data_IF_319309845135
#
_entry.id   IF_319309845135
#
_cell.length_a   1.000
_cell.length_b   1.000
_cell.length_c   1.000
_cell.angle_alpha   90.00
_cell.angle_beta   90.00
_cell.angle_gamma   90.00
#
_symmetry.space_group_name_H-M   'P 1'
#
loop_
_entity.id
_entity.type
_entity.pdbx_description
1 polymer ?
#
# COMPACT_ATOMS: atom_id res chain seq x y z
N UNK A 1 14.14 20.23 17.28
CA UNK A 1 13.55 19.13 16.55
C UNK A 1 12.99 19.54 15.14
N UNK A 2 13.27 18.44 14.34
CA UNK A 2 13.88 18.76 13.30
C UNK A 2 12.55 18.94 11.92
N UNK A 3 12.73 18.90 10.61
CA UNK A 3 10.84 19.16 10.07
C UNK A 3 10.36 18.08 10.44
N UNK A 4 9.04 18.63 9.64
CA UNK A 4 7.79 17.66 9.76
C UNK A 4 8.19 16.40 8.80
N UNK A 5 7.81 15.32 9.10
CA UNK A 5 8.23 14.05 8.33
C UNK A 5 6.77 14.23 7.53
N UNK A 6 6.94 13.83 6.43
CA UNK A 6 6.50 13.14 5.13
C UNK A 6 5.19 12.55 5.33
N UNK A 7 3.89 12.44 5.12
CA UNK A 7 2.79 11.51 4.97
C UNK A 7 3.22 10.35 5.05
N UNK A 8 2.66 8.89 5.39
CA UNK A 8 3.32 7.75 5.02
C UNK A 8 4.57 7.20 5.61
N UNK A 9 5.77 8.15 5.76
CA UNK A 9 7.07 8.04 5.70
C UNK A 9 7.20 7.16 7.14
N UNK A 10 6.32 6.91 8.56
CA UNK A 10 5.88 6.67 9.24
C UNK A 10 6.05 4.61 9.13
N UNK A 11 5.37 4.81 7.98
CA UNK A 11 5.83 3.00 7.50
C UNK A 11 7.58 2.82 7.84
N UNK A 12 8.75 3.52 7.34
CA UNK A 12 9.84 3.20 7.65
C UNK A 12 10.24 3.36 8.82
N UNK A 13 9.57 3.55 10.29
CA UNK A 13 9.91 3.56 11.37
C UNK A 13 9.46 2.14 12.29
N UNK A 14 8.97 1.49 12.09
CA UNK A 14 8.17 0.11 12.40
C UNK A 14 8.15 -0.83 11.86
N UNK A 15 9.90 -1.09 11.60
CA UNK A 15 10.49 -1.97 10.57
C UNK A 15 10.02 -3.25 11.57
N UNK A 16 9.69 -4.47 10.81
CA UNK A 16 9.68 -6.02 10.97
C UNK A 16 11.43 -6.39 11.66
N UNK A 17 11.55 -7.23 12.90
CA UNK A 17 12.81 -6.98 13.59
C UNK A 17 13.09 -8.27 13.18
N UNK A 18 12.38 -9.69 12.80
CA UNK A 18 12.23 -11.29 12.57
C UNK A 18 13.98 -11.11 12.38
N UNK A 19 14.04 -12.00 12.32
CA UNK A 19 15.79 -12.96 12.08
C UNK A 19 15.71 -13.79 10.97
N UNK A 20 16.22 -13.97 9.82
CA UNK A 20 16.17 -14.74 8.87
C UNK A 20 15.62 -16.03 8.76
N UNK A 21 15.97 -16.83 10.06
CA UNK A 21 15.59 -18.36 9.77
C UNK A 21 13.65 -17.92 10.59
N UNK A 22 12.79 -17.08 10.70
CA UNK A 22 11.38 -16.84 10.92
C UNK A 22 10.81 -16.67 9.81
N UNK A 23 11.43 -16.13 8.77
CA UNK A 23 10.53 -15.76 7.40
C UNK A 23 10.35 -16.97 6.65
N UNK A 24 9.19 -16.61 6.05
CA UNK A 24 7.97 -17.96 5.61
C UNK A 24 8.67 -17.65 4.10
N UNK A 25 8.36 -18.52 3.20
CA UNK A 25 8.62 -19.36 1.65
C UNK A 25 8.54 -17.82 0.89
N UNK A 26 7.40 -17.00 1.39
CA UNK A 26 7.69 -15.57 0.77
C UNK A 26 8.32 -14.26 1.25
N UNK A 27 8.75 -14.61 2.43
CA UNK A 27 9.78 -13.47 2.60
C UNK A 27 8.79 -12.76 4.21
N UNK A 28 8.03 -13.10 4.26
CA UNK A 28 6.80 -12.44 5.28
C UNK A 28 7.18 -13.19 6.45
N UNK A 29 7.11 -12.49 7.71
CA UNK A 29 7.30 -13.34 9.13
C UNK A 29 6.39 -14.48 9.00
N UNK A 30 6.52 -15.61 9.86
CA UNK A 30 6.29 -16.81 9.92
C UNK A 30 5.03 -16.11 10.69
N UNK A 31 3.50 -16.41 10.00
CA UNK A 31 2.33 -16.27 10.61
C UNK A 31 2.05 -17.06 12.32
N UNK A 32 1.38 -16.33 12.94
CA UNK A 32 1.08 -16.82 14.37
C UNK A 32 1.55 -16.06 16.05
N UNK A 33 2.07 -15.03 15.35
CA UNK A 33 2.63 -14.23 16.80
C UNK A 33 1.39 -13.10 16.79
N UNK A 34 1.93 -11.94 16.37
CA UNK A 34 0.89 -10.98 16.55
C UNK A 34 -0.28 -10.84 14.92
N UNK A 35 -0.18 -11.65 14.05
CA UNK A 35 -1.03 -11.68 12.67
C UNK A 35 -1.73 -12.92 12.92
N UNK A 36 -2.73 -13.93 13.49
CA UNK A 36 -3.49 -15.18 13.39
C UNK A 36 -2.55 -16.19 12.52
N UNK A 37 -2.77 -17.55 12.82
CA UNK A 37 -2.37 -18.16 11.82
C UNK A 37 -3.30 -18.47 11.00
N UNK A 38 -2.28 -18.11 9.58
CA UNK A 38 -3.61 -18.27 8.13
C UNK A 38 -2.76 -19.20 7.39
N UNK A 39 -3.47 -20.61 6.72
CA UNK A 39 -3.36 -21.21 6.16
C UNK A 39 -3.42 -21.21 4.54
N UNK A 40 -3.84 -19.89 4.34
CA UNK A 40 -3.96 -19.75 2.84
C UNK A 40 -2.15 -18.73 2.68
N UNK A 41 -1.94 -18.89 1.34
CA UNK A 41 -0.19 -18.57 0.86
C UNK A 41 -0.18 -17.07 0.62
N UNK A 42 -0.69 -16.44 -0.32
CA UNK A 42 -0.80 -15.49 -0.78
C UNK A 42 -1.48 -14.53 0.14
N UNK A 43 -0.45 -13.34 0.63
CA UNK A 43 -0.79 -12.58 1.42
C UNK A 43 -0.63 -11.33 0.62
N UNK A 44 -1.93 -10.06 0.76
CA UNK A 44 -1.70 -9.04 0.00
C UNK A 44 -2.95 -7.92 1.13
N UNK A 45 -1.44 -6.91 0.92
CA UNK A 45 -2.45 -5.19 1.43
C UNK A 45 -3.05 -4.61 0.90
N UNK A 46 -4.68 -5.22 0.63
CA UNK A 46 -5.72 -5.00 0.27
C UNK A 46 -5.85 -3.05 -0.04
N UNK A 47 -6.10 -2.32 1.13
CA UNK A 47 -6.69 -1.33 1.47
C UNK A 47 -5.56 -0.56 2.45
N UNK A 48 -5.52 0.77 2.96
CA UNK A 48 -5.48 1.42 4.16
C UNK A 48 -6.58 2.44 4.34
N UNK A 49 -6.52 3.18 5.47
CA UNK A 49 -7.50 4.09 6.06
C UNK A 49 -6.87 5.02 6.47
N UNK A 50 -6.33 6.06 6.67
CA UNK A 50 -5.67 6.93 7.60
C UNK A 50 -6.18 8.33 7.67
N UNK A 51 -6.16 8.66 9.32
CA UNK A 51 -6.52 10.23 10.03
C UNK A 51 -5.20 10.79 10.08
N UNK A 52 -4.76 12.01 10.13
CA UNK A 52 -3.92 13.26 10.62
C UNK A 52 -4.34 13.57 11.57
N UNK A 53 -3.50 13.57 12.86
CA UNK A 53 -3.45 14.17 14.06
C UNK A 53 -2.19 15.12 13.98
N UNK A 54 -1.42 15.83 14.55
CA UNK A 54 -0.35 16.37 15.07
C UNK A 54 0.14 15.93 13.85
N UNK A 55 1.50 16.81 13.33
CA UNK A 55 2.51 15.86 12.63
C UNK A 55 3.67 15.16 13.48
N UNK A 56 3.80 14.54 12.65
CA UNK A 56 5.47 13.61 13.23
C UNK A 56 6.71 14.79 12.90
N UNK A 57 7.78 14.75 13.38
CA UNK A 57 9.05 15.55 13.32
C UNK A 57 10.50 14.40 13.08
N UNK A 58 10.85 15.05 12.50
CA UNK A 58 12.21 14.22 12.19
C UNK A 58 12.90 14.35 13.62
N UNK A 59 13.82 12.94 14.47
CA UNK A 59 14.04 13.07 15.94
C UNK A 59 13.57 12.98 16.69
N UNK A 60 12.51 12.45 16.70
CA UNK A 60 11.09 12.50 17.74
C UNK A 60 10.99 10.52 17.45
N UNK A 61 11.05 10.60 19.10
CA UNK A 61 10.42 9.03 19.63
C UNK A 61 8.81 9.15 18.90
N UNK A 62 8.87 7.73 18.49
CA UNK A 62 8.00 7.27 17.66
C UNK A 62 7.12 6.02 18.55
N UNK A 63 5.59 5.81 19.12
CA UNK A 63 5.47 4.52 19.40
C UNK A 63 4.44 4.40 18.73
N UNK A 64 4.06 3.28 18.52
CA UNK A 64 2.80 2.85 17.40
C UNK A 64 2.24 1.24 18.75
N UNK A 65 0.93 1.40 18.18
CA UNK A 65 0.21 0.33 19.29
C UNK A 65 -0.47 -0.21 17.91
N UNK A 66 -1.00 -0.98 18.06
CA UNK A 66 -1.52 -2.40 16.84
C UNK A 66 -2.58 -2.79 17.63
N UNK A 67 -3.46 -3.45 17.00
CA UNK A 67 -4.77 -3.76 17.42
C UNK A 67 -5.26 -4.73 16.24
N UNK A 68 -5.26 -6.06 16.41
CA UNK A 68 -6.49 -7.02 15.27
C UNK A 68 -8.17 -5.91 15.45
N UNK A 69 -8.21 -5.39 14.62
CA UNK A 69 -9.56 -5.55 14.45
C UNK A 69 -10.37 -6.20 14.32
N UNK A 70 -10.55 -7.19 13.78
CA UNK A 70 -11.43 -7.86 12.90
C UNK A 70 -10.61 -8.94 12.37
N UNK A 71 -10.61 -10.21 12.26
CA UNK A 71 -10.19 -11.54 11.49
C UNK A 71 -12.01 -12.16 10.73
N UNK A 72 -12.06 -12.19 9.41
CA UNK A 72 -13.32 -12.83 8.67
C UNK A 72 -12.59 -13.66 7.68
N UNK A 73 -13.38 -15.18 7.90
CA UNK A 73 -13.29 -16.04 6.53
C UNK A 73 -14.51 -15.91 6.18
N UNK A 74 -14.14 -16.41 4.76
CA UNK A 74 -15.00 -16.13 3.41
C UNK A 74 -14.78 -16.99 2.53
N UNK A 75 -16.08 -17.71 1.90
CA UNK A 75 -15.66 -18.19 0.82
C UNK A 75 -16.04 -17.27 -0.92
N UNK A 76 -15.11 -16.39 -1.12
CA UNK A 76 -15.45 -15.69 -2.38
C UNK A 76 -15.10 -16.54 -4.03
N UNK A 77 -15.89 -15.95 -4.42
CA UNK A 77 -16.06 -16.01 -6.17
C UNK A 77 -14.64 -17.18 -7.09
N UNK A 78 -13.60 -16.64 -5.99
CA UNK A 78 -12.03 -16.82 -6.35
C UNK A 78 -11.12 -18.04 -5.16
N UNK A 79 -12.43 -18.53 -4.57
CA UNK A 79 -12.11 -20.21 -3.21
C UNK A 79 -11.78 -18.72 -1.82
N UNK A 80 -11.33 -19.65 -1.03
CA UNK A 80 -11.31 -19.47 0.55
C UNK A 80 -10.93 -17.88 0.68
N UNK A 81 -10.63 -17.58 1.47
CA UNK A 81 -10.38 -16.11 1.58
C UNK A 81 -10.37 -15.52 3.07
N UNK A 82 -9.55 -15.27 3.52
CA UNK A 82 -8.94 -14.64 5.54
C UNK A 82 -9.27 -13.23 5.28
N UNK A 83 -9.56 -11.93 5.62
CA UNK A 83 -9.50 -10.72 5.98
C UNK A 83 -8.98 -10.53 7.02
N UNK A 84 -8.02 -9.86 7.21
CA UNK A 84 -7.49 -9.53 8.96
C UNK A 84 -7.22 -7.74 8.56
N UNK A 85 -8.14 -7.02 9.51
CA UNK A 85 -7.84 -5.59 9.38
C UNK A 85 -7.28 -5.79 10.82
N UNK A 86 -6.48 -4.40 10.91
CA UNK A 86 -5.25 -4.22 11.95
C UNK A 86 -5.12 -2.62 12.08
N UNK A 87 -5.86 -1.92 13.09
CA UNK A 87 -5.56 -1.13 13.21
C UNK A 87 -4.43 -0.31 14.47
N UNK A 88 -3.89 0.33 13.69
CA UNK A 88 -2.58 1.36 14.60
C UNK A 88 -3.22 2.59 14.94
N UNK A 89 -2.50 2.99 15.63
CA UNK A 89 -2.56 3.83 16.37
C UNK A 89 -0.85 4.81 16.67
N UNK A 90 -0.02 5.94 16.13
CA UNK A 90 1.04 6.52 15.71
C UNK A 90 1.24 7.41 16.61
N UNK A 91 1.86 7.46 17.96
CA UNK A 91 1.96 8.34 18.92
C UNK A 91 3.26 8.90 18.47
N UNK A 92 3.47 10.53 18.44
CA UNK A 92 4.79 11.27 18.35
C UNK A 92 4.82 12.07 19.58
N UNK A 93 5.52 12.76 19.80
CA UNK A 93 6.24 13.99 21.10
C UNK A 93 4.55 14.81 21.51
N UNK A 94 4.11 15.08 20.36
CA UNK A 94 2.32 15.99 20.56
C UNK A 94 1.43 15.02 20.64
N UNK A 95 1.47 13.61 20.75
CA UNK A 95 0.39 12.89 21.17
C UNK A 95 -0.17 12.06 19.83
N UNK A 96 -1.54 11.97 19.81
CA UNK A 96 -1.63 11.03 18.68
C UNK A 96 -1.84 11.95 17.63
N UNK A 97 -0.74 11.11 16.40
CA UNK A 97 -0.51 12.34 15.19
C UNK A 97 -1.12 11.19 14.06
N UNK A 98 -1.04 9.88 13.81
CA UNK A 98 -1.72 8.92 12.74
C UNK A 98 -2.71 8.16 13.73
N UNK A 99 -3.85 7.83 13.35
CA UNK A 99 -5.00 6.91 13.40
C UNK A 99 -4.49 5.41 11.69
N UNK A 100 -4.55 4.44 11.54
CA UNK A 100 -4.71 3.95 10.44
C UNK A 100 -5.08 2.35 10.68
N UNK A 101 -5.96 2.07 9.37
CA UNK A 101 -6.39 0.69 9.38
C UNK A 101 -5.84 0.03 8.09
N UNK A 102 -4.99 -1.22 8.34
CA UNK A 102 -4.97 -1.74 6.97
C UNK A 102 -5.56 -3.05 7.24
N UNK A 103 -6.10 -3.16 5.66
CA UNK A 103 -6.56 -4.76 5.58
C UNK A 103 -5.47 -5.32 5.03
N UNK A 104 -5.72 -6.43 5.20
CA UNK A 104 -4.71 -7.93 4.79
C UNK A 104 -6.12 -8.77 4.23
N UNK A 105 -5.45 -9.18 3.02
CA UNK A 105 -6.33 -10.54 2.47
C UNK A 105 -5.01 -11.35 2.45
N UNK A 106 -5.69 -12.92 2.19
CA UNK A 106 -5.23 -13.72 2.48
C UNK A 106 -5.90 -14.67 1.44
N UNK A 107 -5.57 -15.28 0.08
CA UNK A 107 -5.74 -16.03 -0.64
C UNK A 107 -5.21 -17.62 -1.32
N UNK A 108 -5.58 -18.00 -1.51
CA UNK A 108 -4.90 -19.42 -2.31
C UNK A 108 -3.90 -19.06 -3.54
N UNK A 109 -3.09 -19.10 -3.57
CA UNK A 109 -2.17 -19.34 -4.76
C UNK A 109 -2.90 -19.55 -6.13
N UNK A 110 -3.35 -19.31 -6.86
CA UNK A 110 -4.16 -19.94 -8.25
C UNK A 110 -3.69 -20.24 -9.01
N UNK A 111 -3.30 -21.67 -10.02
CA UNK A 111 -2.79 -21.96 -10.89
C UNK A 111 -2.17 -20.91 -12.25
N UNK A 112 -2.71 -19.97 -12.50
CA UNK A 112 -2.23 -19.13 -13.42
C UNK A 112 -2.70 -17.81 -12.66
N UNK A 113 -2.20 -16.75 -12.99
CA UNK A 113 -2.61 -15.14 -13.00
C UNK A 113 -4.22 -14.83 -13.53
N UNK A 114 -5.29 -14.63 -13.17
CA UNK A 114 -5.95 -13.91 -13.85
C UNK A 114 -6.36 -12.61 -13.25
N UNK A 115 -6.18 -11.57 -14.21
CA UNK A 115 -6.23 -10.27 -13.84
C UNK A 115 -7.38 -9.86 -13.16
N UNK A 116 -8.07 -8.86 -12.00
CA UNK A 116 -8.93 -8.20 -11.72
C UNK A 116 -9.57 -7.23 -13.73
N UNK A 117 -10.91 -7.31 -13.20
CA UNK A 117 -11.89 -6.40 -14.09
C UNK A 117 -11.12 -4.87 -14.42
N UNK A 118 -10.75 -4.94 -15.58
CA UNK A 118 -10.19 -3.19 -15.43
C UNK A 118 -10.98 -2.35 -15.09
N UNK A 119 -10.29 -1.05 -14.62
CA UNK A 119 -11.15 0.16 -14.85
C UNK A 119 -10.85 1.39 -15.41
N UNK A 120 -11.58 1.90 -16.34
CA UNK A 120 -11.20 2.99 -17.16
C UNK A 120 -9.73 4.21 -16.19
N UNK A 121 -8.78 4.60 -16.72
CA UNK A 121 -8.03 5.95 -16.23
C UNK A 121 -9.47 7.33 -16.37
N UNK A 122 -9.63 8.28 -15.26
CA UNK A 122 -10.13 9.20 -15.66
C UNK A 122 -9.66 10.12 -16.95
N UNK A 123 -11.26 10.69 -17.24
CA UNK A 123 -10.78 11.40 -19.02
C UNK A 123 -10.23 12.83 -19.07
N UNK A 124 -11.31 13.70 -17.59
CA UNK A 124 -10.12 14.76 -17.83
C UNK A 124 -9.88 15.18 -16.18
N UNK A 125 -8.85 14.17 -16.24
CA UNK A 125 -7.74 14.35 -14.36
C UNK A 125 -7.22 16.16 -14.19
N UNK A 126 -7.79 16.73 -12.98
CA UNK A 126 -7.06 17.96 -12.56
C UNK A 126 -5.26 17.91 -12.32
N UNK A 127 -5.02 16.58 -11.64
CA UNK A 127 -4.00 16.33 -11.76
C UNK A 127 -3.28 14.72 -12.82
N UNK A 128 -2.07 15.17 -13.61
CA UNK A 128 -1.80 13.73 -14.17
C UNK A 128 -0.14 13.84 -14.16
N UNK A 129 0.15 12.99 -13.39
CA UNK A 129 1.72 12.62 -13.63
C UNK A 129 2.42 11.43 -13.90
N UNK A 130 3.42 11.07 -14.42
CA UNK A 130 4.07 10.09 -14.43
C UNK A 130 5.25 9.92 -14.28
N UNK A 131 5.58 8.69 -13.25
CA UNK A 131 6.28 7.81 -12.44
C UNK A 131 7.52 6.71 -13.43
N UNK A 132 8.28 6.75 -13.32
CA UNK A 132 9.23 5.05 -13.87
C UNK A 132 9.55 4.15 -12.54
N UNK A 133 9.16 3.30 -12.94
CA UNK A 133 9.70 1.83 -12.26
C UNK A 133 10.40 1.50 -12.68
N UNK A 134 11.41 0.99 -11.56
CA UNK A 134 13.05 -0.25 -11.74
C UNK A 134 13.22 -0.68 -10.66
N UNK A 135 14.09 -1.98 -11.07
CA UNK A 135 14.36 -2.95 -10.10
C UNK A 135 15.36 -2.50 -9.19
N UNK A 136 16.41 -1.19 -9.46
CA UNK A 136 16.57 -0.46 -8.49
C UNK A 136 15.70 0.46 -6.88
N UNK A 137 14.29 0.74 -7.82
CA UNK A 137 13.23 1.47 -6.88
C UNK A 137 12.76 0.30 -6.50
N UNK A 138 12.42 -0.71 -6.93
CA UNK A 138 11.04 -1.76 -6.29
C UNK A 138 12.09 -2.35 -5.02
N UNK A 139 13.72 -2.93 -4.98
CA UNK A 139 14.98 -3.40 -4.10
C UNK A 139 14.70 -2.21 -3.22
N UNK A 140 15.13 -0.75 -3.51
CA UNK A 140 15.43 -0.20 -2.42
C UNK A 140 13.83 0.38 -1.54
N UNK A 141 12.67 0.28 -2.20
CA UNK A 141 11.69 0.98 -1.30
C UNK A 141 11.34 -0.53 -0.55
N UNK A 142 11.68 -1.72 -0.68
CA UNK A 142 11.37 -3.29 -0.08
C UNK A 142 12.67 -2.91 1.24
N UNK A 143 13.84 -2.64 0.86
CA UNK A 143 14.72 -2.50 1.73
C UNK A 143 14.38 -1.53 3.06
N UNK A 144 13.94 0.08 2.54
CA UNK A 144 14.19 1.07 3.77
C UNK A 144 12.49 0.57 4.20
N UNK A 145 11.61 -0.05 3.89
CA UNK A 145 10.20 -0.67 4.67
C UNK A 145 10.41 -1.92 5.13
N UNK A 146 11.70 -2.86 5.07
CA UNK A 146 11.52 -4.23 5.45
C UNK A 146 10.98 -4.91 5.05
N UNK A 147 10.22 -4.71 3.92
CA UNK A 147 9.27 -5.59 3.46
C UNK A 147 9.55 -6.51 2.07
N UNK A 148 10.31 -7.66 2.82
CA UNK A 148 10.92 -9.03 2.35
C UNK A 148 10.01 -9.48 0.96
N UNK A 149 8.89 -9.35 1.11
CA UNK A 149 8.34 -10.40 0.06
C UNK A 149 8.36 -10.02 -1.68
N UNK A 150 8.72 -11.49 -1.76
CA UNK A 150 9.55 -11.62 -2.78
C UNK A 150 9.05 -10.99 -4.21
N UNK A 151 7.41 -11.45 -4.42
CA UNK A 151 7.20 -10.52 -5.37
C UNK A 151 7.58 -9.24 -5.87
N UNK A 152 7.97 -8.55 -4.88
CA UNK A 152 8.64 -7.54 -5.69
C UNK A 152 10.34 -7.17 -6.23
N UNK A 153 11.14 -8.15 -5.73
CA UNK A 153 12.30 -8.23 -6.40
C UNK A 153 12.72 -9.40 -6.88
N UNK A 154 12.39 -10.67 -6.82
CA UNK A 154 12.52 -12.02 -7.42
C UNK A 154 11.46 -12.33 -8.47
N UNK A 155 12.49 -12.26 -9.48
CA UNK A 155 11.24 -12.69 -10.61
C UNK A 155 10.81 -13.96 -10.78
N UNK A 156 11.87 -14.99 -10.78
CA UNK A 156 11.24 -16.20 -10.72
C UNK A 156 10.24 -16.88 -10.11
N UNK A 157 10.35 -16.27 -8.68
CA UNK A 157 9.35 -16.45 -7.75
C UNK A 157 7.86 -16.06 -8.12
N UNK A 158 8.00 -14.64 -8.48
CA UNK A 158 6.92 -13.90 -8.67
C UNK A 158 6.03 -14.75 -9.73
N UNK A 159 7.25 -15.28 -10.92
CA UNK A 159 6.68 -15.84 -12.25
C UNK A 159 5.97 -17.42 -11.80
N UNK A 160 6.86 -17.85 -11.34
CA UNK A 160 7.08 -19.22 -10.91
C UNK A 160 5.85 -19.89 -9.79
N UNK A 161 6.34 -19.11 -8.74
CA UNK A 161 5.60 -19.46 -7.26
C UNK A 161 4.35 -18.63 -7.25
N UNK A 162 3.94 -17.49 -7.31
CA UNK A 162 3.03 -16.86 -7.10
C UNK A 162 2.31 -16.45 -8.46
N UNK A 163 3.07 -16.97 -9.99
CA UNK A 163 1.94 -16.69 -11.08
C UNK A 163 1.74 -15.47 -11.64
N UNK A 164 2.38 -14.37 -11.09
CA UNK A 164 2.03 -12.95 -11.45
C UNK A 164 3.26 -12.79 -13.04
N UNK A 165 2.77 -12.10 -14.17
CA UNK A 165 3.12 -11.72 -15.40
C UNK A 165 4.77 -11.41 -14.97
N UNK A 166 5.24 -10.18 -13.94
CA UNK A 166 6.18 -9.43 -13.94
C UNK A 166 6.23 -9.41 -12.10
N UNK A 167 7.58 -8.51 -11.65
CA UNK A 167 7.64 -8.47 -10.70
C UNK A 167 6.29 -7.24 -10.11
N UNK A 168 5.47 -7.58 -8.93
CA UNK A 168 4.54 -6.52 -8.53
C UNK A 168 5.08 -5.00 -7.82
N UNK A 169 4.54 -3.84 -8.52
CA UNK A 169 4.69 -2.46 -7.88
C UNK A 169 3.92 -2.25 -6.19
N UNK A 170 4.61 -2.40 -5.67
CA UNK A 170 4.49 -2.18 -4.02
C UNK A 170 2.89 -1.45 -4.12
N UNK A 171 1.92 -2.12 -3.63
CA UNK A 171 0.69 -1.02 -2.52
C UNK A 171 1.38 0.16 -1.93
N UNK A 172 2.13 -0.25 -0.73
CA UNK A 172 2.49 1.26 -0.80
C UNK A 172 3.39 2.15 -0.95
N UNK A 173 4.02 1.88 -2.02
CA UNK A 173 4.89 2.85 -2.86
C UNK A 173 3.85 3.42 -3.28
N UNK A 174 3.04 2.77 -4.34
CA UNK A 174 1.95 3.48 -5.24
C UNK A 174 0.38 4.30 -3.94
N UNK A 175 0.79 4.01 -3.25
CA UNK A 175 -0.36 5.27 -2.12
C UNK A 175 0.79 6.26 -1.67
N UNK A 176 1.66 6.13 -1.26
CA UNK A 176 3.08 6.98 -1.12
C UNK A 176 3.32 8.41 -2.38
N UNK A 177 3.45 7.71 -3.58
CA UNK A 177 2.92 8.60 -4.32
C UNK A 177 1.95 9.57 -4.51
N UNK A 178 0.47 8.76 -4.95
CA UNK A 178 -0.07 9.52 -4.38
C UNK A 178 -0.78 10.32 -3.76
N UNK A 179 -0.13 10.00 -2.40
CA UNK A 179 -0.57 11.01 -1.24
C UNK A 179 0.55 11.75 -1.62
N UNK A 180 1.66 12.07 -1.83
CA UNK A 180 2.59 12.85 -2.30
C UNK A 180 2.25 13.88 -3.78
N UNK A 181 1.85 13.07 -4.44
CA UNK A 181 0.77 14.06 -5.64
C UNK A 181 -0.48 14.42 -5.14
N UNK A 182 -1.12 14.40 -4.09
CA UNK A 182 -2.06 14.86 -3.36
C UNK A 182 -1.93 16.15 -2.72
N UNK A 183 -0.89 15.96 -1.92
CA UNK A 183 0.04 17.00 -0.81
C UNK A 183 0.73 18.52 -2.02
N UNK A 184 1.31 18.10 -2.59
CA UNK A 184 2.18 18.76 -3.83
C UNK A 184 0.99 19.78 -4.90
N UNK A 185 0.16 19.59 -4.61
CA UNK A 185 -1.57 19.90 -5.88
C UNK A 185 -1.47 20.54 -4.94
N UNK A 186 -2.44 20.24 -3.49
CA UNK A 186 -2.94 21.16 -2.21
C UNK A 186 -2.29 22.37 -1.67
N UNK A 187 -0.88 21.89 -1.79
CA UNK A 187 -0.05 22.55 -0.87
C UNK A 187 0.35 22.17 0.61
N UNK A 188 -0.74 21.26 1.00
CA UNK A 188 -0.70 20.60 2.14
C UNK A 188 -0.94 19.68 2.58
N UNK A 189 -0.53 18.36 3.25
CA UNK A 189 -1.21 17.32 3.87
C UNK A 189 -2.59 17.06 3.78
N UNK A 190 -3.57 15.83 3.34
CA UNK A 190 -4.91 15.77 3.99
C UNK A 190 -4.97 15.24 5.37
N UNK A 191 -6.81 15.78 5.91
CA UNK A 191 -7.03 15.12 7.39
C UNK A 191 -7.60 13.93 6.87
N UNK A 192 -7.50 13.30 5.82
CA UNK A 192 -8.07 11.57 5.63
C UNK A 192 -7.23 10.93 4.48
N UNK A 193 -6.94 9.64 4.59
CA UNK A 193 -6.69 9.52 3.25
C UNK A 193 -6.67 7.62 2.84
N UNK A 194 -7.37 7.61 2.03
CA UNK A 194 -7.94 6.04 2.22
C UNK A 194 -7.21 5.62 0.48
N UNK A 195 -6.91 4.31 0.78
CA UNK A 195 -6.38 3.96 -0.91
C UNK A 195 -6.97 2.34 -0.53
N UNK A 196 -7.08 1.50 -2.10
CA UNK A 196 -6.89 0.37 -2.32
C UNK A 196 -6.50 0.01 -3.36
N UNK A 197 -6.31 -1.08 -3.41
CA UNK A 197 -5.69 -1.71 -5.07
C UNK A 197 -6.78 -2.13 -5.72
N UNK A 198 -7.12 -2.15 -6.82
CA UNK A 198 -7.55 -2.53 -7.77
C UNK A 198 -7.28 -3.28 -8.75
N UNK A 199 -6.36 -2.97 -9.44
CA UNK A 199 -5.54 -3.96 -10.36
C UNK A 199 -4.02 -4.03 -10.00
N UNK A 200 -3.17 -5.23 -9.89
CA UNK A 200 -2.00 -4.85 -9.37
C UNK A 200 -1.20 -4.40 -10.47
N UNK A 201 0.01 -3.92 -10.53
CA UNK A 201 1.07 -3.03 -11.38
C UNK A 201 2.04 -3.48 -11.18
N UNK A 202 2.63 -3.96 -12.44
CA UNK A 202 3.69 -4.17 -12.94
C UNK A 202 4.93 -4.04 -13.40
N UNK A 203 6.48 -4.20 -12.78
CA UNK A 203 7.66 -4.31 -13.94
C UNK A 203 7.59 -5.14 -14.67
N UNK A 204 7.10 -5.44 -15.61
CA UNK A 204 7.37 -6.78 -16.89
C UNK A 204 8.33 -6.42 -17.42
N UNK A 205 9.37 -7.52 -17.81
CA UNK A 205 10.49 -7.42 -18.85
C UNK A 205 9.75 -7.14 -20.30
N UNK A 206 10.04 -5.90 -21.07
CA UNK A 206 10.21 -5.86 -21.93
C UNK A 206 8.72 -5.10 -22.03
N UNK A 207 7.62 -4.26 -21.17
CA UNK A 207 7.07 -3.95 -20.95
C UNK A 207 7.22 -1.98 -20.60
N UNK A 208 6.08 -1.79 -20.90
CA UNK A 208 6.44 -0.34 -20.10
C UNK A 208 6.51 -0.35 -18.80
N UNK A 209 7.33 0.60 -18.22
CA UNK A 209 8.13 1.06 -16.77
C UNK A 209 7.44 2.24 -16.20
N UNK A 210 6.74 3.03 -16.69
CA UNK A 210 5.45 4.19 -16.76
C UNK A 210 4.31 3.63 -15.92
N UNK A 211 4.27 4.37 -14.75
CA UNK A 211 2.78 4.74 -14.02
C UNK A 211 2.14 5.95 -14.18
N UNK A 212 1.51 6.13 -14.69
CA UNK A 212 0.68 6.98 -14.27
C UNK A 212 0.06 7.49 -13.14
N UNK A 213 0.35 8.57 -12.89
CA UNK A 213 -0.96 8.93 -11.53
C UNK A 213 -1.78 10.11 -11.64
N UNK A 214 -3.21 9.86 -11.72
CA UNK A 214 -4.20 10.57 -12.17
C UNK A 214 -4.77 11.19 -10.91
N UNK A 215 -5.79 12.35 -10.76
CA UNK A 215 -6.30 12.91 -9.92
C UNK A 215 -7.42 13.56 -10.62
N UNK A 216 -9.12 13.77 -9.97
CA UNK A 216 -9.86 14.27 -10.55
C UNK A 216 -10.28 15.11 -9.04
N UNK A 217 -10.93 16.46 -9.04
CA UNK A 217 -11.48 17.11 -7.68
C UNK A 217 -12.85 17.31 -7.88
N UNK A 218 -13.52 16.59 -6.04
CA UNK A 218 -14.87 17.35 -6.54
C UNK A 218 -15.47 18.16 -5.93
N UNK A 219 -16.47 19.33 -5.83
CA UNK A 219 -16.90 20.34 -5.68
C UNK A 219 -16.69 21.15 -3.82
N UNK A 220 -16.46 19.70 -3.35
CA UNK A 220 -16.16 20.35 -1.96
C UNK A 220 -14.24 20.36 -1.58
N UNK A 221 -13.83 19.56 -2.55
CA UNK A 221 -12.04 20.44 -2.59
C UNK A 221 -11.58 18.46 -2.57
N UNK A 222 -11.79 18.03 -2.69
CA UNK A 222 -11.67 16.50 -1.57
C UNK A 222 -11.25 15.74 -3.49
N UNK A 223 -9.91 14.87 -3.33
CA UNK A 223 -9.34 14.58 -4.28
C UNK A 223 -9.38 13.05 -4.65
N UNK A 224 -9.89 12.44 -5.72
CA UNK A 224 -9.95 11.17 -5.85
C UNK A 224 -9.06 10.81 -6.78
N UNK A 225 -7.97 9.88 -6.76
CA UNK A 225 -6.73 9.52 -7.00
C UNK A 225 -6.74 8.15 -7.86
N UNK A 226 -5.89 7.77 -8.86
CA UNK A 226 -5.48 6.85 -9.27
C UNK A 226 -3.83 6.67 -9.72
N UNK A 227 -3.72 5.51 -9.35
CA UNK A 227 -1.80 4.92 -10.39
C UNK A 227 -3.15 4.34 -11.64
N UNK A 228 -2.12 3.98 -12.51
CA UNK A 228 -2.28 3.62 -14.04
C UNK A 228 -1.15 3.00 -14.81
N UNK A 229 -1.66 1.65 -15.39
CA UNK A 229 -0.62 1.61 -16.31
C UNK A 229 -1.49 0.43 -17.40
N UNK A 230 -1.02 0.54 -18.79
CA UNK A 230 -1.49 -0.42 -19.62
C UNK A 230 -3.50 0.26 -20.02
N UNK A 231 -3.70 1.71 -19.68
CA UNK A 231 -5.04 1.77 -19.62
C UNK A 231 -5.74 1.47 -18.63
N UNK A 232 -5.38 1.41 -17.53
CA UNK A 232 -6.49 1.31 -16.52
C UNK A 232 -5.75 1.22 -15.25
N UNK A 233 -6.73 1.61 -13.83
CA UNK A 233 -6.40 1.72 -12.33
C UNK A 233 -6.00 0.91 -11.90
N UNK A 234 -4.29 0.95 -11.20
CA UNK A 234 -4.12 -0.12 -10.42
C UNK A 234 -4.26 0.17 -8.76
N UNK A 235 -4.14 1.39 -8.10
CA UNK A 235 -4.64 1.97 -6.81
C UNK A 235 -5.55 2.71 -7.04
N UNK A 236 -6.58 2.75 -5.89
CA UNK A 236 -7.20 3.86 -6.07
C UNK A 236 -6.91 4.87 -5.08
N UNK A 237 -7.41 5.96 -4.83
CA UNK A 237 -6.92 6.90 -3.19
C UNK A 237 -8.19 7.53 -3.38
N UNK A 238 -8.91 7.94 -2.10
CA UNK A 238 -9.04 9.95 -1.72
C UNK A 238 -8.33 10.33 -1.05
N UNK A 239 -8.25 11.46 -0.47
CA UNK A 239 -7.48 12.70 0.14
C UNK A 239 -8.80 13.62 0.47
N UNK A 240 -8.60 13.67 1.63
CA UNK A 240 -9.97 14.81 1.93
C UNK A 240 -9.40 15.83 3.15
N UNK A 241 -9.54 17.49 2.74
CA UNK A 241 -8.82 18.22 3.90
C UNK A 241 -10.26 18.82 4.96
N UNK A 242 -11.37 18.86 4.34
CA UNK A 242 -12.45 19.59 5.19
C UNK A 242 -13.31 18.61 5.59
N UNK A 243 -14.00 18.47 6.62
CA UNK A 243 -14.63 17.63 6.94
C UNK A 243 -15.68 18.17 6.02
N UNK A 244 -16.44 16.51 5.30
CA UNK A 244 -17.63 16.89 4.44
C UNK A 244 -18.61 16.65 5.84
N UNK A 245 -19.57 17.71 5.84
CA UNK A 245 -20.45 18.07 7.07
C UNK A 245 -21.47 17.00 6.04
#
# INVERSE_FOLDING_TARGET
MGEAVDPLWHWCAFTPTNPMGELARDGHPILGDFLPPVRLERRMWASGSLSFGAPLRVGERLTKRSFIRSVIEKEGGSGPMVLVSVDHKIYGEQGLAIEERQDIVYLDIPEAFRPPRPRALPDNPVLHERRQVSEPLLFRFSAITFNAHRIHYDLPYAQQVEHYPGLVVHGPLQAAWLMQAACAHKGRRPKHFDFRGVHPVFLTPGESREIELMGTEDEVGGLSLCTGQGGHQGMQATAIWEETQ
#
